data_IF_855847313927
#
_entry.id   IF_855847313927
#
_cell.length_a   1.000
_cell.length_b   1.000
_cell.length_c   1.000
_cell.angle_alpha   90.00
_cell.angle_beta   90.00
_cell.angle_gamma   90.00
#
_symmetry.space_group_name_H-M   'P 1'
#
loop_
_entity.id
_entity.type
_entity.pdbx_description
1 polymer ?
#
# COMPACT_ATOMS: atom_id res chain seq x y z
N UNK A 1 11.26 -4.63 -21.19
CA UNK A 1 11.75 -5.82 -19.86
C UNK A 1 10.87 -6.04 -19.05
N UNK A 2 9.87 -6.71 -18.65
CA UNK A 2 8.90 -7.32 -17.82
C UNK A 2 9.03 -7.63 -16.90
N UNK A 3 9.57 -6.41 -15.86
CA UNK A 3 9.80 -6.63 -14.56
C UNK A 3 8.47 -7.12 -13.78
N UNK A 4 8.80 -8.48 -12.68
CA UNK A 4 7.35 -9.05 -12.42
C UNK A 4 7.09 -8.02 -11.27
N UNK A 5 6.51 -7.56 -11.18
CA UNK A 5 6.01 -7.03 -10.30
C UNK A 5 5.76 -7.60 -8.89
N UNK A 6 5.76 -8.53 -8.60
CA UNK A 6 5.60 -9.98 -7.39
C UNK A 6 7.26 -9.68 -6.33
N UNK A 7 8.26 -8.88 -6.97
CA UNK A 7 9.26 -8.62 -6.38
C UNK A 7 9.52 -7.81 -5.76
N UNK A 8 9.37 -6.55 -6.16
CA UNK A 8 9.91 -5.42 -5.61
C UNK A 8 10.21 -5.12 -4.14
N UNK A 9 11.27 -5.02 -3.82
CA UNK A 9 11.81 -4.86 -2.03
C UNK A 9 11.67 -3.31 -1.55
N UNK A 10 11.32 -2.78 -0.45
CA UNK A 10 11.89 -1.47 -0.15
C UNK A 10 13.14 -1.11 0.01
N UNK A 11 13.92 -1.87 0.03
CA UNK A 11 15.55 -1.74 -0.48
C UNK A 11 16.11 -1.30 -1.38
N UNK A 12 14.88 -1.63 -2.51
CA UNK A 12 15.54 -1.67 -4.33
C UNK A 12 15.07 -0.37 -4.28
N UNK A 13 13.86 0.23 -4.11
CA UNK A 13 13.57 1.74 -4.27
C UNK A 13 13.93 2.80 -3.21
N UNK A 14 14.57 2.60 -2.18
CA UNK A 14 15.04 3.23 -1.25
C UNK A 14 14.61 4.95 -1.47
N UNK A 15 15.89 5.21 -2.37
CA UNK A 15 15.73 6.81 -2.90
C UNK A 15 14.16 7.06 -3.08
N UNK A 16 13.81 6.46 -4.01
CA UNK A 16 12.20 7.06 -4.26
C UNK A 16 11.28 6.98 -2.64
N UNK A 17 11.47 6.15 -2.27
CA UNK A 17 10.69 6.13 -1.03
C UNK A 17 11.07 7.32 0.36
N UNK A 18 12.08 7.28 0.50
CA UNK A 18 13.05 8.90 0.75
C UNK A 18 12.42 10.16 0.25
N UNK A 19 12.62 10.14 -1.16
CA UNK A 19 11.56 11.58 -1.73
C UNK A 19 10.30 11.86 -1.05
N UNK A 20 9.49 10.66 -0.49
CA UNK A 20 8.31 10.74 0.09
C UNK A 20 7.02 11.86 -1.52
N UNK A 21 7.82 11.18 -2.71
CA UNK A 21 6.48 11.69 -3.75
C UNK A 21 5.52 10.93 -4.03
N UNK A 22 5.09 9.79 -2.81
CA UNK A 22 4.19 9.26 -2.87
C UNK A 22 4.02 8.02 -1.53
N UNK A 23 3.22 8.12 -0.64
CA UNK A 23 3.48 7.51 1.02
C UNK A 23 1.97 7.14 1.49
N UNK A 24 2.26 5.74 2.12
CA UNK A 24 1.33 5.33 2.57
C UNK A 24 1.03 5.81 4.14
N UNK A 25 -0.14 6.44 4.57
CA UNK A 25 -0.23 6.99 6.17
C UNK A 25 -0.82 6.23 7.23
N UNK A 26 -1.66 5.09 6.13
CA UNK A 26 -1.69 4.23 7.62
C UNK A 26 -3.11 4.23 7.93
N UNK A 27 -3.85 5.44 7.07
CA UNK A 27 -5.10 5.87 7.90
C UNK A 27 -5.94 4.64 6.38
N UNK A 28 -7.47 4.99 6.75
CA UNK A 28 -8.30 4.60 6.15
C UNK A 28 -9.48 5.52 5.33
N UNK A 29 -9.72 5.16 4.74
CA UNK A 29 -11.87 5.72 4.40
C UNK A 29 -12.98 5.73 5.33
N UNK A 30 -14.12 6.10 4.94
CA UNK A 30 -15.24 5.54 5.66
C UNK A 30 -15.39 4.27 5.87
N UNK A 31 -15.57 4.21 4.53
CA UNK A 31 -15.37 2.16 4.17
C UNK A 31 -14.26 1.35 4.01
N UNK A 32 -13.03 2.14 5.10
CA UNK A 32 -11.56 1.48 5.82
C UNK A 32 -11.03 0.80 4.46
N UNK A 33 -11.12 1.90 3.37
CA UNK A 33 -10.44 1.28 2.30
C UNK A 33 -8.75 2.45 2.73
N UNK A 34 -7.74 1.97 1.81
CA UNK A 34 -6.40 2.59 3.04
C UNK A 34 -6.09 3.48 1.79
N UNK A 35 -5.37 4.63 2.07
CA UNK A 35 -5.43 5.59 1.83
C UNK A 35 -3.88 5.49 0.88
N UNK A 36 -3.47 6.15 0.12
CA UNK A 36 -2.47 5.93 -0.41
C UNK A 36 -2.52 7.64 -1.03
N UNK A 37 -1.11 8.56 -0.55
CA UNK A 37 -1.08 9.79 -0.74
C UNK A 37 -0.13 10.10 -1.82
N UNK A 38 -0.20 11.40 -2.55
CA UNK A 38 0.60 11.87 -3.60
C UNK A 38 0.96 13.31 -3.63
N UNK A 39 1.87 13.35 -3.29
CA UNK A 39 2.54 15.10 -3.36
C UNK A 39 2.74 15.32 -4.65
N UNK A 40 1.89 15.77 -5.39
CA UNK A 40 2.25 16.47 -6.08
C UNK A 40 3.56 17.55 -6.37
N UNK A 41 4.63 16.93 -7.28
CA UNK A 41 5.88 18.27 -7.16
C UNK A 41 5.57 19.18 -8.52
N UNK A 42 6.43 20.33 -8.14
CA UNK A 42 6.54 21.39 -8.92
C UNK A 42 6.84 21.05 -10.48
N UNK A 43 7.66 20.01 -10.86
CA UNK A 43 7.92 19.54 -11.66
C UNK A 43 7.72 17.98 -12.24
N UNK A 44 7.35 17.72 -13.42
CA UNK A 44 7.02 15.93 -13.31
C UNK A 44 7.89 15.58 -14.71
N UNK A 45 9.29 15.47 -14.53
CA UNK A 45 10.08 15.06 -15.66
C UNK A 45 9.81 13.37 -15.88
N UNK A 46 10.80 13.11 -16.51
CA UNK A 46 11.18 11.55 -16.52
C UNK A 46 11.52 11.02 -15.36
N UNK A 47 12.58 11.57 -14.88
CA UNK A 47 12.95 10.87 -13.41
C UNK A 47 11.88 10.77 -12.67
N UNK A 48 11.06 12.13 -12.20
CA UNK A 48 10.16 11.63 -11.31
C UNK A 48 8.73 11.13 -11.56
N UNK A 49 8.92 11.12 -12.62
CA UNK A 49 8.04 9.89 -13.65
C UNK A 49 8.08 8.91 -12.78
N UNK A 50 9.20 7.79 -13.45
CA UNK A 50 10.11 6.70 -12.76
C UNK A 50 9.86 6.43 -11.46
N UNK A 51 9.86 7.61 -10.58
CA UNK A 51 10.08 7.37 -9.46
C UNK A 51 8.60 7.07 -8.82
N UNK A 52 7.74 8.11 -9.45
CA UNK A 52 5.85 7.75 -9.04
C UNK A 52 5.78 6.63 -9.56
N UNK A 53 6.18 5.97 -10.87
CA UNK A 53 5.68 4.77 -11.10
C UNK A 53 6.17 3.56 -10.41
N UNK A 54 7.62 3.47 -9.53
CA UNK A 54 8.36 2.42 -8.74
C UNK A 54 7.43 2.54 -7.56
N UNK A 55 6.58 3.61 -6.62
CA UNK A 55 6.49 3.99 -5.31
C UNK A 55 5.15 3.23 -5.60
N UNK A 56 4.13 3.46 -6.70
CA UNK A 56 3.08 3.29 -6.70
C UNK A 56 2.78 1.58 -6.62
N UNK A 57 3.62 1.20 -7.70
CA UNK A 57 4.04 -0.19 -8.01
C UNK A 57 4.52 -1.09 -6.78
N UNK A 58 5.12 -0.85 -5.86
CA UNK A 58 5.39 -0.92 -5.13
C UNK A 58 4.24 -0.79 -3.55
N UNK A 59 3.76 0.20 -3.76
CA UNK A 59 2.39 0.29 -2.90
C UNK A 59 1.50 -0.69 -2.76
N UNK A 60 1.02 -0.55 -4.25
CA UNK A 60 -0.07 -1.84 -4.47
C UNK A 60 0.80 -3.12 -4.18
N UNK A 61 2.16 -3.81 -4.19
CA UNK A 61 2.22 -4.87 -3.70
C UNK A 61 2.29 -5.44 -2.50
N UNK A 62 2.61 -3.89 -1.54
CA UNK A 62 1.65 -4.11 -0.30
C UNK A 62 0.76 -4.69 0.02
N UNK A 63 -0.36 -4.12 -0.65
CA UNK A 63 -1.62 -4.59 -0.23
C UNK A 63 -2.46 -5.95 -0.62
N UNK A 64 -2.71 -7.14 0.33
CA UNK A 64 -3.69 -8.18 -0.32
C UNK A 64 -4.49 -8.58 -1.27
N UNK A 65 -4.78 -9.08 -1.80
CA UNK A 65 -5.94 -9.43 -3.14
C UNK A 65 -6.79 -8.73 -2.55
N UNK A 66 -7.35 -9.06 -1.61
CA UNK A 66 -8.55 -8.73 -0.52
C UNK A 66 -8.89 -7.25 -0.62
N UNK A 67 -7.24 -7.05 -0.18
CA UNK A 67 -7.63 -5.00 0.29
C UNK A 67 -7.60 -4.29 -1.13
N UNK A 68 -7.04 -5.01 -2.00
CA UNK A 68 -7.35 -4.17 -3.74
C UNK A 68 -8.63 -4.11 -4.02
N UNK A 69 -9.14 -5.22 -3.71
CA UNK A 69 -10.42 -5.83 -4.45
C UNK A 69 -11.59 -5.10 -3.72
N UNK A 70 -11.41 -4.63 -2.57
CA UNK A 70 -12.10 -3.81 -1.57
C UNK A 70 -11.59 -2.29 -2.07
N UNK A 71 -10.93 -1.99 -2.62
CA UNK A 71 -10.44 -0.49 -3.06
C UNK A 71 -9.42 0.19 -2.49
N UNK A 72 -9.02 1.09 -3.29
CA UNK A 72 -7.99 2.23 -2.87
C UNK A 72 -8.68 3.62 -2.87
N UNK A 73 -8.13 4.40 -2.13
CA UNK A 73 -8.10 5.61 -2.01
C UNK A 73 -6.62 6.07 -2.33
N UNK A 74 -6.62 7.22 -3.56
CA UNK A 74 -5.79 8.34 -3.60
C UNK A 74 -6.22 9.77 -3.35
N UNK A 75 -4.97 10.14 -2.36
CA UNK A 75 -5.24 11.53 -1.78
C UNK A 75 -3.54 12.05 -2.95
N UNK A 76 -4.12 13.20 -3.77
CA UNK A 76 -3.18 14.06 -4.73
C UNK A 76 -3.12 15.46 -4.05
N UNK A 77 -2.15 15.91 -3.10
CA UNK A 77 -1.67 16.81 -3.06
C UNK A 77 -1.41 17.88 -3.84
N UNK A 78 -1.91 18.40 -4.92
CA UNK A 78 -1.65 19.63 -5.80
C UNK A 78 -1.59 20.88 -5.10
N UNK A 79 -1.72 21.33 -4.02
CA UNK A 79 -1.23 22.82 -3.01
C UNK A 79 -0.69 23.97 -3.53
N UNK A 80 0.74 23.44 -4.46
CA UNK A 80 2.07 23.96 -4.09
C UNK A 80 2.63 23.59 -6.15
N UNK A 81 1.45 23.14 -6.89
CA UNK A 81 1.97 22.07 -8.04
C UNK A 81 0.92 22.91 -9.39
N UNK A 82 1.38 22.82 -10.61
CA UNK A 82 0.57 23.27 -11.35
C UNK A 82 -0.35 21.86 -11.71
N UNK A 83 -1.76 22.65 -12.44
CA UNK A 83 -2.63 21.59 -12.90
C UNK A 83 -2.28 20.88 -13.90
N UNK A 84 -1.46 21.30 -14.95
CA UNK A 84 -0.34 19.93 -16.01
C UNK A 84 -0.10 19.16 -15.13
N UNK A 85 0.56 19.09 -14.11
CA UNK A 85 1.62 18.39 -13.72
C UNK A 85 0.83 17.74 -12.63
N UNK A 86 -0.23 18.14 -12.08
CA UNK A 86 -1.68 17.09 -10.90
C UNK A 86 -2.00 16.29 -12.17
N UNK A 87 -2.53 16.69 -12.93
CA UNK A 87 -3.30 15.19 -14.18
C UNK A 87 -2.00 14.33 -14.34
N UNK A 88 -0.77 14.43 -15.27
CA UNK A 88 -0.02 13.96 -15.39
C UNK A 88 0.47 12.55 -13.99
N UNK A 89 0.47 13.24 -12.89
CA UNK A 89 0.06 12.21 -11.89
C UNK A 89 -0.98 11.49 -11.68
N UNK A 90 -1.88 12.14 -11.24
CA UNK A 90 -3.36 11.05 -11.29
C UNK A 90 -3.22 10.15 -12.38
N UNK A 91 -3.32 10.68 -13.84
CA UNK A 91 -3.26 10.00 -14.69
C UNK A 91 -2.12 8.46 -14.84
N UNK A 92 -1.27 8.74 -14.62
CA UNK A 92 -0.06 7.67 -13.96
C UNK A 92 -0.20 6.78 -12.55
N UNK A 93 -0.51 7.12 -12.21
CA UNK A 93 -0.89 6.66 -10.86
C UNK A 93 -2.73 5.84 -10.90
N UNK A 94 -3.80 6.33 -11.71
CA UNK A 94 -4.83 5.65 -11.84
C UNK A 94 -4.62 4.50 -13.08
N UNK A 95 -3.84 4.51 -14.16
CA UNK A 95 -3.77 3.41 -15.08
C UNK A 95 -2.76 2.54 -14.20
N UNK A 96 -1.81 3.04 -13.20
CA UNK A 96 -1.06 1.58 -12.66
C UNK A 96 -2.09 0.96 -11.81
N UNK A 97 -2.95 1.68 -10.86
CA UNK A 97 -3.68 0.98 -10.07
C UNK A 97 -4.75 0.04 -10.57
N UNK A 98 -5.27 0.80 -11.73
CA UNK A 98 -6.41 0.55 -12.60
C UNK A 98 -7.84 0.65 -12.02
N UNK A 99 -8.79 -0.38 -12.17
CA UNK A 99 -9.67 -0.85 -11.37
C UNK A 99 -10.30 -0.43 -9.78
N UNK A 100 -9.19 -0.98 -9.00
CA UNK A 100 -8.84 -0.54 -7.67
C UNK A 100 -9.18 0.34 -7.04
N UNK A 101 -8.56 1.70 -7.83
CA UNK A 101 -8.82 3.13 -7.48
C UNK A 101 -10.73 3.16 -6.75
N UNK A 102 -11.01 3.60 -6.55
CA UNK A 102 -12.51 3.60 -6.26
C UNK A 102 -12.38 5.13 -6.00
N UNK A 103 -11.88 6.03 -5.41
CA UNK A 103 -11.74 7.47 -4.84
C UNK A 103 -10.36 7.79 -5.08
N UNK A 104 -10.63 9.21 -6.20
CA UNK A 104 -9.38 10.31 -6.20
C UNK A 104 -9.83 11.52 -5.82
N UNK A 105 -9.41 12.11 -4.70
CA UNK A 105 -9.46 13.62 -3.45
C UNK A 105 -8.26 14.22 -4.30
N UNK A 106 -8.40 14.94 -4.76
CA UNK A 106 -7.37 16.13 -5.24
C UNK A 106 -7.98 17.05 -4.12
N UNK A 107 -6.54 17.66 -3.41
CA UNK A 107 -6.38 18.66 -2.40
C UNK A 107 -5.77 20.07 -3.31
N UNK A 108 -6.69 21.01 -3.77
CA UNK A 108 -6.54 22.07 -4.45
C UNK A 108 -5.93 23.06 -3.49
N UNK A 109 -5.18 24.73 -4.05
CA UNK A 109 -4.86 25.44 -2.94
C UNK A 109 -5.98 26.01 -2.89
N UNK A 110 -5.93 27.16 -1.66
CA UNK A 110 -7.53 27.48 -1.71
C UNK A 110 -7.08 28.87 -2.10
N UNK A 111 -8.20 29.16 -2.40
CA UNK A 111 -8.44 30.54 -3.69
C UNK A 111 -8.68 29.89 -4.98
N UNK A 112 -8.60 28.88 -5.37
CA UNK A 112 -8.94 28.28 -6.61
C UNK A 112 -10.26 28.85 -7.29
N UNK A 113 -11.02 29.53 -7.11
CA UNK A 113 -12.57 28.94 -7.09
C UNK A 113 -13.21 30.46 -7.47
N UNK A 114 -12.19 31.26 -7.81
CA UNK A 114 -12.78 32.79 -8.30
C UNK A 114 -13.49 32.99 -9.98
N UNK A 115 -13.43 31.68 -9.99
CA UNK A 115 -14.02 31.68 -12.01
C UNK A 115 -14.43 30.69 -12.43
N UNK A 116 -15.04 29.21 -11.45
CA UNK A 116 -15.17 28.66 -11.97
C UNK A 116 -16.72 27.77 -10.97
N UNK A 117 -17.68 28.57 -10.74
CA UNK A 117 -19.01 28.40 -9.92
C UNK A 117 -18.99 26.38 -9.10
N UNK A 118 -19.09 26.64 -8.26
CA UNK A 118 -19.58 25.19 -7.27
C UNK A 118 -20.17 24.30 -8.28
N UNK A 119 -19.49 23.03 -8.42
CA UNK A 119 -20.41 21.64 -8.60
C UNK A 119 -20.37 20.60 -7.37
N UNK A 120 -21.07 21.79 -6.30
CA UNK A 120 -21.39 21.17 -4.90
C UNK A 120 -22.63 20.29 -5.26
N UNK A 121 -23.13 20.07 -6.36
CA UNK A 121 -24.35 19.71 -6.69
C UNK A 121 -24.42 18.77 -8.00
N UNK A 122 -23.21 18.32 -8.51
CA UNK A 122 -23.73 17.06 -9.43
C UNK A 122 -23.24 15.95 -8.62
N UNK A 123 -23.99 14.75 -9.06
CA UNK A 123 -23.66 13.62 -8.73
C UNK A 123 -22.38 13.64 -8.94
N UNK A 124 -21.29 12.85 -7.89
CA UNK A 124 -19.96 12.76 -7.82
C UNK A 124 -20.14 11.11 -9.13
N UNK A 125 -19.62 11.19 -9.86
CA UNK A 125 -19.70 10.10 -10.67
C UNK A 125 -18.51 8.93 -10.10
N UNK A 126 -18.71 7.74 -9.53
CA UNK A 126 -18.47 6.81 -9.31
C UNK A 126 -16.56 6.96 -10.30
N UNK A 127 -15.82 7.04 -9.88
CA UNK A 127 -14.17 7.08 -10.89
C UNK A 127 -13.92 8.23 -11.18
N UNK A 128 -14.39 9.15 -11.27
CA UNK A 128 -14.10 10.84 -11.27
C UNK A 128 -13.41 11.38 -10.46
N UNK A 129 -12.42 12.03 -10.31
CA UNK A 129 -11.60 13.08 -9.18
C UNK A 129 -12.38 13.86 -8.55
N UNK A 130 -12.33 13.77 -6.97
CA UNK A 130 -13.13 14.94 -6.29
C UNK A 130 -11.89 15.89 -6.11
N UNK A 131 -12.65 16.94 -6.00
CA UNK A 131 -11.79 18.25 -6.30
C UNK A 131 -12.27 19.50 -4.90
N UNK A 132 -11.45 19.15 -3.89
CA UNK A 132 -11.49 19.95 -2.57
C UNK A 132 -10.88 20.76 -2.39
N UNK A 133 -10.97 21.65 -1.32
CA UNK A 133 -9.74 22.36 -0.59
C UNK A 133 -9.57 21.44 0.80
N UNK A 134 -8.43 22.09 1.45
CA UNK A 134 -7.12 20.78 2.48
C UNK A 134 -8.75 21.02 3.68
N UNK A 135 -9.35 22.45 3.83
CA UNK A 135 -10.54 22.39 5.06
C UNK A 135 -11.72 21.14 4.55
N UNK A 136 -11.70 20.96 3.54
CA UNK A 136 -12.98 19.81 3.24
C UNK A 136 -12.52 18.70 3.08
N UNK A 137 -11.25 17.98 3.16
CA UNK A 137 -10.79 16.58 3.21
C UNK A 137 -11.75 15.55 4.28
N UNK A 138 -11.87 16.47 5.77
CA UNK A 138 -12.73 15.79 7.10
C UNK A 138 -13.68 15.08 6.51
N UNK A 139 -14.76 15.72 5.46
CA UNK A 139 -16.02 15.37 5.13
C UNK A 139 -15.80 13.67 4.37
N UNK A 140 -15.18 13.38 3.82
CA UNK A 140 -14.54 12.00 3.11
C UNK A 140 -13.76 11.23 3.64
N UNK A 141 -13.11 11.65 4.70
CA UNK A 141 -12.21 10.92 5.70
C UNK A 141 -12.00 11.25 7.04
N UNK A 142 -12.02 10.91 8.31
CA UNK A 142 -11.95 11.05 9.65
C UNK A 142 -10.41 11.58 9.54
N UNK A 143 -10.34 12.58 10.56
CA UNK A 143 -9.14 13.46 10.69
C UNK A 143 -8.22 12.46 11.33
N UNK A 144 -8.84 11.47 12.24
CA UNK A 144 -7.96 10.45 12.86
C UNK A 144 -7.34 9.45 11.75
N UNK A 145 -7.49 9.44 10.80
CA UNK A 145 -6.97 8.70 9.68
C UNK A 145 -5.74 9.76 8.73
N UNK A 146 -5.93 10.74 9.10
CA UNK A 146 -4.96 11.95 8.26
C UNK A 146 -3.76 11.95 8.82
N UNK A 147 -2.49 12.42 8.23
CA UNK A 147 -1.30 13.17 9.10
C UNK A 147 -1.43 14.34 9.00
N UNK A 148 -0.69 14.73 9.92
CA UNK A 148 -0.54 16.43 10.38
C UNK A 148 -0.84 17.17 9.18
N UNK A 149 0.25 16.72 8.26
CA UNK A 149 0.53 17.67 6.29
C UNK A 149 -1.23 17.66 6.17
N UNK A 150 -2.02 16.69 6.33
CA UNK A 150 -3.41 16.84 5.76
C UNK A 150 -4.38 17.36 6.63
N UNK A 151 -3.76 17.81 7.45
CA UNK A 151 -4.99 18.92 8.32
C UNK A 151 -5.38 17.26 9.47
N UNK A 152 -4.80 16.48 9.62
CA UNK A 152 -5.44 15.58 10.47
C UNK A 152 -4.89 15.19 11.90
N UNK A 153 -4.75 14.62 12.62
CA UNK A 153 -3.99 14.13 13.98
C UNK A 153 -3.41 12.55 14.19
N UNK A 154 -3.43 11.67 13.16
CA UNK A 154 -2.81 10.64 12.77
C UNK A 154 -1.09 11.00 13.32
N UNK A 155 -0.70 9.85 13.83
CA UNK A 155 1.06 10.34 14.41
C UNK A 155 1.22 9.29 13.03
N UNK A 156 2.32 10.14 11.77
CA UNK A 156 3.01 9.52 10.74
C UNK A 156 4.40 10.02 11.05
N UNK A 157 5.27 9.01 11.10
CA UNK A 157 6.47 9.43 10.49
C UNK A 157 7.13 8.80 9.49
N UNK A 158 7.67 9.41 8.60
CA UNK A 158 7.84 8.31 6.91
C UNK A 158 9.03 7.90 7.36
N UNK A 159 10.44 8.34 8.04
CA UNK A 159 11.53 7.45 8.45
C UNK A 159 11.14 6.07 9.09
N UNK A 160 10.42 6.57 9.95
CA UNK A 160 10.21 5.22 10.79
C UNK A 160 9.29 4.48 9.89
N UNK A 161 8.26 4.88 9.00
CA UNK A 161 7.50 3.59 8.35
C UNK A 161 8.39 3.16 7.32
N UNK A 162 9.52 3.81 6.54
CA UNK A 162 10.57 3.00 5.97
C UNK A 162 11.08 2.47 6.45
N UNK A 163 11.37 2.21 7.74
CA UNK A 163 12.47 1.57 8.46
C UNK A 163 11.67 0.32 9.21
N UNK A 164 11.12 0.85 9.33
CA UNK A 164 9.25 -0.75 10.02
C UNK A 164 8.94 -1.59 8.67
N UNK A 165 9.15 -0.93 7.58
CA UNK A 165 8.86 -1.83 6.42
C UNK A 165 9.85 -2.58 5.86
N UNK A 166 10.85 -2.14 5.94
CA UNK A 166 12.31 -3.10 5.24
C UNK A 166 12.16 -4.09 6.92
N UNK A 167 12.38 -4.05 7.98
CA UNK A 167 12.30 -4.55 8.92
C UNK A 167 11.72 -6.08 8.51
N UNK A 168 10.09 -5.56 8.26
CA UNK A 168 9.10 -6.51 7.93
C UNK A 168 9.43 -7.48 6.82
N UNK A 169 9.50 -6.81 5.56
CA UNK A 169 10.20 -7.88 4.66
C UNK A 169 11.10 -8.24 4.84
N UNK A 170 12.36 -8.31 5.41
CA UNK A 170 13.69 -9.71 6.26
C UNK A 170 12.92 -10.40 7.25
N UNK A 171 11.88 -9.95 8.43
CA UNK A 171 11.24 -11.15 8.82
C UNK A 171 10.57 -11.75 8.25
N UNK A 172 10.10 -11.65 6.83
CA UNK A 172 8.84 -12.47 5.93
C UNK A 172 9.96 -13.24 5.39
N UNK A 173 10.86 -12.77 5.27
CA UNK A 173 11.95 -13.69 4.23
C UNK A 173 12.53 -14.35 5.12
N UNK A 174 13.04 -14.36 6.17
CA UNK A 174 13.41 -15.33 6.99
C UNK A 174 12.59 -16.39 7.43
N UNK A 175 11.14 -16.13 7.84
CA UNK A 175 10.55 -16.91 8.11
C UNK A 175 9.99 -17.93 6.98
N UNK A 176 9.66 -16.96 5.90
CA UNK A 176 9.84 -18.29 4.41
C UNK A 176 11.15 -18.99 4.11
N UNK A 177 12.13 -18.95 4.67
CA UNK A 177 13.42 -19.85 5.16
C UNK A 177 12.88 -21.08 5.83
N UNK A 178 12.99 -20.66 6.88
CA UNK A 178 12.69 -21.05 7.69
C UNK A 178 11.46 -22.54 7.27
N UNK A 179 10.33 -22.33 6.72
CA UNK A 179 9.46 -22.78 6.56
C UNK A 179 10.08 -23.70 4.94
N UNK A 180 11.10 -23.32 4.46
CA UNK A 180 11.59 -24.31 3.11
C UNK A 180 12.52 -25.46 3.93
N UNK A 181 12.90 -25.06 5.13
CA UNK A 181 13.77 -25.88 5.54
C UNK A 181 13.02 -26.82 6.68
N UNK A 182 11.97 -26.18 6.75
CA UNK A 182 10.96 -27.67 8.03
C UNK A 182 10.63 -28.79 6.86
N UNK A 183 10.17 -28.01 5.51
CA UNK A 183 9.52 -28.61 4.88
C UNK A 183 10.92 -29.67 4.00
N UNK A 184 12.09 -29.21 3.78
CA UNK A 184 12.57 -30.43 3.17
C UNK A 184 13.22 -31.03 4.34
N UNK A 185 13.18 -30.92 5.86
CA UNK A 185 13.06 -31.94 6.60
C UNK A 185 12.70 -32.95 6.69
N UNK A 186 11.37 -32.35 6.26
CA UNK A 186 9.92 -33.12 6.34
C UNK A 186 10.29 -33.93 5.46
N UNK A 187 10.15 -33.83 4.49
CA UNK A 187 10.49 -34.80 2.93
C UNK A 187 11.86 -35.78 2.94
N UNK A 188 12.77 -35.00 3.54
CA UNK A 188 13.42 -36.58 4.05
C UNK A 188 13.93 -37.37 5.52
N UNK A 189 13.01 -36.69 6.06
CA UNK A 189 12.83 -37.94 6.83
C UNK A 189 11.20 -38.89 6.38
N UNK A 190 10.52 -38.42 5.68
CA UNK A 190 9.19 -39.52 4.95
C UNK A 190 10.38 -40.12 4.42
N UNK A 191 11.61 -39.64 3.66
CA UNK A 191 12.04 -40.88 3.13
C UNK A 191 13.20 -41.85 3.04
N UNK A 192 13.57 -41.45 4.42
CA UNK A 192 13.83 -42.29 5.69
C UNK A 192 13.11 -43.11 5.88
N UNK A 193 11.85 -42.83 6.83
CA UNK A 193 10.68 -43.28 7.39
C UNK A 193 9.93 -43.85 6.57
N UNK A 194 10.12 -43.89 4.84
CA UNK A 194 9.70 -45.35 4.08
C UNK A 194 11.14 -46.21 3.80
N UNK A 195 11.56 -46.10 4.78
CA UNK A 195 12.77 -47.38 4.85
C UNK A 195 12.51 -47.99 6.56
N UNK A 196 12.09 -47.30 7.50
CA UNK A 196 11.96 -48.00 8.39
C UNK A 196 10.07 -47.66 8.56
N UNK A 197 9.57 -48.34 8.35
CA UNK A 197 8.07 -49.07 8.37
C UNK A 197 7.31 -48.27 10.30
N UNK A 198 6.09 -47.81 9.62
CA UNK A 198 4.74 -47.30 10.44
C UNK A 198 4.72 -47.11 12.01
N UNK A 199 4.25 -45.81 11.69
CA UNK A 199 3.64 -45.11 13.26
C UNK A 199 4.91 -43.92 13.85
N UNK A 200 4.01 -42.61 13.14
CA UNK A 200 3.54 -41.88 14.31
C UNK A 200 2.83 -40.89 13.56
N UNK A 201 1.59 -40.98 13.46
CA UNK A 201 0.29 -40.21 13.27
C UNK A 201 0.44 -38.53 13.91
N UNK A 202 1.23 -38.67 14.67
CA UNK A 202 1.92 -37.10 15.41
C UNK A 202 2.79 -36.45 15.08
N UNK A 203 3.33 -36.59 13.99
CA UNK A 203 4.50 -36.22 13.37
C UNK A 203 3.86 -35.35 12.06
N UNK A 204 2.87 -36.03 11.44
CA UNK A 204 2.24 -35.37 10.39
C UNK A 204 0.82 -34.51 10.99
N UNK A 205 0.50 -34.52 12.25
CA UNK A 205 -0.33 -33.44 12.82
C UNK A 205 0.44 -32.48 13.10
N UNK A 206 1.44 -32.76 13.78
CA UNK A 206 2.70 -31.16 13.94
C UNK A 206 2.85 -30.86 12.77
N UNK A 207 2.85 -31.27 11.52
CA UNK A 207 3.27 -30.54 10.33
C UNK A 207 1.80 -29.78 10.14
N UNK A 208 1.02 -30.18 10.04
CA UNK A 208 -0.84 -29.79 9.55
C UNK A 208 -0.64 -28.66 10.85
N UNK A 209 -0.49 -28.43 11.63
CA UNK A 209 -0.80 -27.49 12.48
C UNK A 209 0.64 -26.74 12.48
N UNK A 210 1.67 -26.78 12.14
CA UNK A 210 2.94 -25.83 11.21
C UNK A 210 2.58 -25.07 10.13
N UNK A 211 2.15 -25.66 8.99
CA UNK A 211 1.60 -25.46 7.90
C UNK A 211 0.13 -24.61 8.46
N UNK A 212 -0.89 -24.43 9.15
CA UNK A 212 -1.66 -23.89 9.44
C UNK A 212 -1.17 -22.83 10.21
N UNK A 213 -0.52 -22.70 11.47
CA UNK A 213 0.05 -21.40 11.27
C UNK A 213 1.42 -20.98 10.82
N UNK A 214 1.80 -21.48 9.45
CA UNK A 214 2.40 -20.29 8.78
C UNK A 214 1.41 -19.87 7.25
N UNK A 215 0.50 -20.70 7.52
CA UNK A 215 -0.81 -20.20 6.33
C UNK A 215 -1.39 -18.98 7.27
N UNK A 216 -1.26 -18.95 8.41
CA UNK A 216 -2.24 -18.13 9.37
C UNK A 216 -1.28 -16.86 9.45
N UNK A 217 0.16 -16.91 9.84
CA UNK A 217 1.18 -16.36 9.78
C UNK A 217 1.51 -15.84 7.99
N UNK A 218 1.44 -16.16 7.39
CA UNK A 218 1.21 -15.52 6.10
C UNK A 218 0.63 -14.37 5.68
N UNK A 219 -1.00 -15.64 6.08
CA UNK A 219 -2.10 -14.36 6.27
C UNK A 219 -2.18 -13.21 7.05
N UNK A 220 -1.94 -13.45 8.57
CA UNK A 220 -1.59 -12.11 9.13
C UNK A 220 -0.75 -11.23 8.40
N UNK A 221 0.41 -11.89 7.97
CA UNK A 221 1.51 -10.64 7.54
C UNK A 221 1.03 -9.81 6.14
N UNK A 222 -0.10 -10.58 5.49
CA UNK A 222 -1.10 -9.97 4.50
C UNK A 222 -1.93 -9.35 4.67
N UNK A 223 -2.84 -9.49 5.73
CA UNK A 223 -4.07 -9.22 6.04
C UNK A 223 -3.57 -8.22 7.24
N UNK A 224 -2.52 -8.46 8.28
CA UNK A 224 -2.27 -7.62 9.17
C UNK A 224 -1.35 -6.70 8.75
N UNK A 225 -1.72 -5.69 7.80
CA UNK A 225 -1.77 -4.36 7.18
C UNK A 225 -2.29 -3.96 8.82
N UNK A 226 -3.08 -4.95 9.57
CA UNK A 226 -4.09 -3.65 10.27
C UNK A 226 -3.30 -3.82 11.77
N UNK A 227 -2.20 -4.61 11.82
CA UNK A 227 -1.53 -4.75 13.70
C UNK A 227 -0.45 -4.08 13.55
N UNK A 228 0.25 -3.24 13.03
CA UNK A 228 1.27 -2.46 13.43
C UNK A 228 1.38 -1.26 12.82
N UNK A 229 0.02 -0.48 13.18
CA UNK A 229 -0.13 0.77 12.81
C UNK A 229 -0.92 1.01 14.37
N UNK A 230 -0.41 1.33 15.56
CA UNK A 230 -0.46 2.05 16.59
C UNK A 230 0.97 2.49 16.84
#
# INVERSE_FOLDING_TARGET
MEMSMKNLKAADILEDLESKLAYIPGGRDHDGRPLIVINVPPEFDSATKSKLEFLILYFISIFSDETKENGLVLIVDARHSAWRVTRSCIRLSTNLIGSKVISVIVIRPDGFWDKRVDSCTKSHKEGEPLYITLTRLHVYIDFSQLPYELAGNKAYNHVEWIKKRMKIENYSKDALELVSKMTNLHQRLNTFDGIRIMQSDDVESYWEMGIELLSTARHILQSGIYIFIY
#
